data_IF_244899053378
#
_entry.id   IF_244899053378
#
_cell.length_a   1.000
_cell.length_b   1.000
_cell.length_c   1.000
_cell.angle_alpha   90.00
_cell.angle_beta   90.00
_cell.angle_gamma   90.00
#
_symmetry.space_group_name_H-M   'P 1'
#
loop_
_entity.id
_entity.type
_entity.pdbx_description
1 polymer ?
#
# COMPACT_ATOMS: atom_id res chain seq x y z
N UNK A 1 17.59 1.72 -4.55
CA UNK A 1 16.27 2.44 -4.23
C UNK A 1 15.26 1.78 -3.37
N UNK A 2 14.95 2.39 -2.62
CA UNK A 2 14.04 2.09 -1.66
C UNK A 2 12.70 2.95 -1.36
N UNK A 3 11.35 2.25 -1.86
CA UNK A 3 10.03 2.80 -1.38
C UNK A 3 9.13 2.51 -0.52
N UNK A 4 8.40 3.36 -0.27
CA UNK A 4 7.18 3.00 0.75
C UNK A 4 5.99 2.97 -0.24
N UNK A 5 5.49 1.99 -0.61
CA UNK A 5 4.23 1.98 -1.49
C UNK A 5 2.77 1.40 0.00
N UNK A 6 1.89 2.76 -0.88
CA UNK A 6 0.64 2.77 -0.21
C UNK A 6 -0.70 2.39 -0.95
N UNK A 7 -1.41 1.11 -0.62
CA UNK A 7 -2.73 0.62 -1.35
C UNK A 7 -3.66 1.19 -0.45
N UNK A 8 -5.01 1.81 -1.00
CA UNK A 8 -6.48 1.83 -0.67
C UNK A 8 -7.22 1.73 -1.75
N UNK A 9 -7.08 1.38 -2.73
CA UNK A 9 -8.16 1.44 -3.89
C UNK A 9 -9.22 0.98 -3.36
N UNK A 10 -9.76 -0.17 -2.91
CA UNK A 10 -10.60 -0.83 -2.58
C UNK A 10 -11.14 -1.45 -1.09
N UNK A 11 -10.45 -2.82 -0.42
CA UNK A 11 -11.11 -2.78 1.12
C UNK A 11 -10.17 -3.46 1.70
N UNK A 12 -8.90 -3.22 0.90
CA UNK A 12 -7.88 -3.59 1.30
C UNK A 12 -7.06 -2.28 1.69
N UNK A 13 -6.44 -1.86 3.33
CA UNK A 13 -5.16 -1.13 3.46
C UNK A 13 -3.82 -1.54 3.94
N UNK A 14 -3.12 -1.36 2.51
CA UNK A 14 -1.87 -2.14 2.63
C UNK A 14 -0.55 -1.09 2.67
N UNK A 15 0.72 -1.30 2.93
CA UNK A 15 1.75 -0.78 2.91
C UNK A 15 2.67 -1.67 3.07
N UNK A 16 3.77 -1.08 2.00
CA UNK A 16 5.40 -2.15 1.76
C UNK A 16 6.07 -1.05 1.90
N UNK A 17 7.45 -1.74 1.97
CA UNK A 17 9.13 -1.03 1.53
C UNK A 17 9.58 -1.88 0.63
N UNK A 18 9.93 -1.28 -0.44
CA UNK A 18 10.37 -2.20 -1.75
C UNK A 18 11.37 -1.62 -1.99
N UNK A 19 12.51 -2.45 -2.42
CA UNK A 19 13.88 -2.10 -2.58
C UNK A 19 14.38 -2.59 -4.01
N UNK A 20 14.76 -1.62 -4.74
CA UNK A 20 15.49 -1.59 -6.12
C UNK A 20 14.08 -2.15 -7.27
N UNK A 21 12.34 -1.96 -6.80
CA UNK A 21 11.31 -2.74 -7.50
C UNK A 21 11.20 -4.07 -8.00
N UNK A 22 11.95 -5.15 -7.00
CA UNK A 22 11.61 -6.23 -6.85
C UNK A 22 11.91 -6.81 -5.00
N UNK A 23 12.75 -6.19 -4.39
CA UNK A 23 12.84 -6.98 -3.36
C UNK A 23 11.71 -6.29 -2.32
N UNK A 24 10.72 -7.19 -1.95
CA UNK A 24 10.00 -6.84 -0.51
C UNK A 24 10.84 -6.95 0.73
N UNK A 25 10.67 -5.77 1.23
CA UNK A 25 11.37 -5.93 2.22
C UNK A 25 10.38 -5.91 3.89
N UNK A 26 9.06 -5.53 3.55
CA UNK A 26 8.21 -5.63 4.65
C UNK A 26 6.85 -5.48 3.45
N UNK A 27 5.53 -5.86 3.87
CA UNK A 27 4.52 -5.89 3.67
C UNK A 27 3.09 -6.16 4.39
N UNK A 28 2.61 -5.52 4.92
CA UNK A 28 1.23 -5.10 5.69
C UNK A 28 0.13 -4.97 5.21
N UNK A 29 -0.72 -5.03 5.36
CA UNK A 29 -2.13 -5.63 5.03
C UNK A 29 -2.86 -5.66 6.39
N UNK A 30 -3.81 -4.80 5.89
CA UNK A 30 -5.90 -4.42 7.01
C UNK A 30 -6.54 -5.01 5.98
N UNK A 31 -7.18 -6.34 6.10
CA UNK A 31 -8.06 -6.48 5.16
C UNK A 31 -9.12 -6.19 6.17
N UNK A 32 -10.37 -5.49 5.25
CA UNK A 32 -12.03 -5.17 5.58
C UNK A 32 -12.62 -5.99 5.28
N UNK A 33 -12.62 -7.59 4.38
CA UNK A 33 -13.21 -8.05 3.71
C UNK A 33 -14.79 -8.83 4.84
N UNK A 34 -14.10 -9.13 6.09
CA UNK A 34 -14.94 -9.25 7.54
C UNK A 34 -16.39 -8.40 7.42
N UNK A 35 -16.22 -6.91 7.67
CA UNK A 35 -17.09 -6.35 7.43
C UNK A 35 -17.71 -5.90 6.75
N UNK A 36 -17.22 -6.30 5.41
CA UNK A 36 -18.25 -5.79 3.95
C UNK A 36 -18.72 -7.10 3.70
N UNK A 37 -18.64 -8.52 4.04
CA UNK A 37 -19.32 -9.56 3.91
C UNK A 37 -20.86 -9.66 4.81
N UNK A 38 -20.79 -8.67 5.72
CA UNK A 38 -22.12 -8.59 6.45
C UNK A 38 -23.57 -7.74 5.41
N UNK A 39 -22.68 -6.91 4.56
CA UNK A 39 -23.11 -5.86 3.92
C UNK A 39 -23.52 -6.88 2.72
N UNK A 40 -23.13 -8.27 2.05
CA UNK A 40 -23.21 -8.80 0.65
C UNK A 40 -22.26 -7.77 -0.28
N UNK A 41 -21.13 -7.15 0.25
CA UNK A 41 -20.38 -6.39 -0.90
C UNK A 41 -19.71 -5.41 0.04
N UNK A 42 -18.95 -5.02 -0.84
CA UNK A 42 -17.91 -3.33 -0.48
C UNK A 42 -18.94 -2.79 -0.54
N UNK A 43 -18.82 -1.65 0.80
CA UNK A 43 -19.69 -0.17 1.13
C UNK A 43 -19.06 1.19 0.45
N UNK A 44 -18.46 1.75 -0.42
CA UNK A 44 -17.27 2.69 -0.62
C UNK A 44 -16.92 3.57 0.87
N UNK A 45 -18.56 3.97 1.41
CA UNK A 45 -17.88 4.90 2.53
C UNK A 45 -17.64 4.32 3.87
N UNK A 46 -17.93 2.85 4.06
CA UNK A 46 -17.25 2.48 5.25
C UNK A 46 -16.00 2.01 5.24
N UNK A 47 -16.14 1.91 3.83
CA UNK A 47 -14.63 1.22 3.67
C UNK A 47 -13.48 2.51 3.77
N UNK A 48 -14.04 4.00 3.25
CA UNK A 48 -13.12 4.97 3.28
C UNK A 48 -13.00 5.17 4.46
N UNK A 49 -13.72 5.11 5.89
CA UNK A 49 -13.46 5.31 7.29
C UNK A 49 -12.75 4.36 7.58
N UNK A 50 -12.33 2.96 7.19
CA UNK A 50 -11.84 1.99 7.70
C UNK A 50 -10.36 2.34 7.11
N UNK A 51 -9.86 2.75 5.83
CA UNK A 51 -8.73 3.23 5.62
C UNK A 51 -8.50 4.44 6.33
N UNK A 52 -8.83 5.28 6.43
CA UNK A 52 -8.77 6.34 6.93
C UNK A 52 -8.03 6.00 8.84
N UNK A 53 -8.53 5.04 9.04
CA UNK A 53 -8.33 4.65 10.69
C UNK A 53 -7.08 3.82 10.64
N UNK A 54 -6.61 2.91 9.51
CA UNK A 54 -5.81 2.03 9.67
C UNK A 54 -4.43 2.23 8.81
N UNK A 55 -4.50 3.31 8.12
CA UNK A 55 -3.48 3.54 7.23
C UNK A 55 -2.05 4.13 7.80
N UNK A 56 -2.46 5.35 8.73
CA UNK A 56 -1.10 5.26 9.56
C UNK A 56 -0.67 3.74 10.68
N UNK A 57 -1.35 3.27 10.88
CA UNK A 57 -0.58 2.24 11.80
C UNK A 57 0.08 1.04 11.19
N UNK A 58 -1.24 1.01 9.78
CA UNK A 58 -0.58 -0.06 8.54
C UNK A 58 0.77 0.31 8.24
N UNK A 59 0.80 1.57 7.72
CA UNK A 59 2.33 2.37 7.06
C UNK A 59 3.66 2.13 8.67
N UNK A 60 3.36 2.72 9.65
CA UNK A 60 4.34 2.19 10.92
C UNK A 60 4.59 0.96 10.21
N UNK A 61 3.70 0.11 10.98
CA UNK A 61 4.42 -1.01 10.98
C UNK A 61 4.93 -1.57 9.88
N UNK A 62 4.67 -1.30 8.57
CA UNK A 62 5.63 -1.67 7.29
C UNK A 62 7.03 -0.98 7.25
N UNK A 63 7.25 0.24 7.93
CA UNK A 63 8.64 0.48 8.01
C UNK A 63 9.29 -0.02 9.48
N UNK A 64 8.75 -0.81 10.80
CA UNK A 64 9.20 -1.08 11.28
C UNK A 64 9.61 -2.72 11.36
N UNK A 65 8.86 -3.61 9.98
CA UNK A 65 8.60 -4.71 9.98
C UNK A 65 10.36 -4.10 8.73
N UNK A 66 10.23 -3.65 8.07
CA UNK A 66 11.46 -3.74 6.96
C UNK A 66 12.45 -3.32 7.16
N UNK A 67 12.43 -2.64 9.06
CA UNK A 67 14.03 -2.62 9.64
C UNK A 67 14.46 -0.76 8.12
N UNK A 68 13.83 -0.38 7.99
CA UNK A 68 14.70 1.04 6.79
C UNK A 68 13.70 2.54 7.99
N UNK A 69 14.14 2.95 8.30
CA UNK A 69 13.45 4.52 9.11
C UNK A 69 13.40 5.36 7.36
N UNK A 70 12.18 6.13 8.09
CA UNK A 70 11.57 6.68 7.19
C UNK A 70 12.23 7.98 6.04
N UNK A 71 13.62 7.98 6.73
CA UNK A 71 14.54 8.98 6.09
C UNK A 71 15.73 8.62 5.36
N UNK A 72 15.50 6.98 5.53
CA UNK A 72 16.42 6.49 4.52
C UNK A 72 15.74 5.63 3.24
N UNK A 73 14.21 6.13 2.89
CA UNK A 73 13.43 6.11 1.95
C UNK A 73 13.86 7.17 0.38
N UNK A 74 13.69 6.87 -0.76
CA UNK A 74 14.01 7.08 -1.75
C UNK A 74 12.90 7.82 -2.21
N UNK A 75 11.56 7.68 -1.98
CA UNK A 75 10.08 8.14 -2.38
C UNK A 75 9.17 7.26 -2.05
N UNK A 76 8.15 7.71 -2.02
CA UNK A 76 6.83 7.39 -1.71
C UNK A 76 5.76 7.42 -2.81
N UNK A 77 5.71 5.25 -3.11
CA UNK A 77 4.37 5.45 -3.93
C UNK A 77 2.96 5.00 -3.97
N UNK A 78 2.06 5.59 -4.62
CA UNK A 78 0.63 5.66 -4.13
C UNK A 78 0.15 5.10 -5.00
N UNK A 79 -1.34 4.25 -4.89
CA UNK A 79 -2.28 4.01 -5.90
C UNK A 79 -3.18 4.91 -5.93
N UNK A 80 -3.16 5.39 -7.64
CA UNK A 80 -4.07 6.77 -7.57
C UNK A 80 -5.20 6.75 -8.43
N UNK A 81 -5.55 5.30 -8.94
CA UNK A 81 -6.30 4.45 -10.27
C UNK A 81 -6.00 3.10 -10.48
N UNK A 82 -7.29 2.62 -11.03
CA UNK A 82 -8.67 3.13 -10.39
C UNK A 82 -8.93 2.32 -9.27
N UNK A 83 -9.93 2.26 -8.61
CA UNK A 83 -10.37 1.81 -7.76
C UNK A 83 -11.97 3.15 -7.04
N UNK A 84 -12.43 2.64 -5.82
CA UNK A 84 -13.21 3.46 -4.88
C UNK A 84 -12.58 5.30 -4.37
N UNK A 85 -13.25 6.16 -5.18
CA UNK A 85 -12.87 7.35 -4.78
C UNK A 85 -12.45 7.58 -3.83
N UNK A 86 -13.54 7.41 -2.74
CA UNK A 86 -13.23 8.14 -1.48
C UNK A 86 -11.87 7.36 -0.85
N UNK A 87 -11.56 5.75 -1.11
CA UNK A 87 -10.90 5.49 -0.84
C UNK A 87 -9.29 5.23 -1.10
N UNK A 88 -8.99 5.72 -2.38
CA UNK A 88 -8.15 6.03 -3.62
C UNK A 88 -7.71 7.48 -2.62
N UNK A 89 -8.64 8.69 -2.02
CA UNK A 89 -8.33 9.75 -1.36
C UNK A 89 -7.78 10.02 0.29
N UNK A 90 -7.92 8.42 0.23
CA UNK A 90 -7.31 8.78 2.17
C UNK A 90 -6.07 8.18 1.59
N UNK A 91 -5.47 7.12 0.77
CA UNK A 91 -3.85 6.89 0.20
C UNK A 91 -3.42 8.04 -0.26
N UNK A 92 -4.22 8.81 -0.98
CA UNK A 92 -3.17 9.72 -1.93
C UNK A 92 -3.07 11.12 -0.99
N UNK A 93 -4.14 11.52 -0.17
CA UNK A 93 -3.77 12.47 0.54
C UNK A 93 -2.91 12.14 2.17
N UNK A 94 -2.81 11.36 2.57
CA UNK A 94 -1.88 10.38 3.38
C UNK A 94 -0.62 10.22 3.10
N UNK A 95 -0.25 9.93 1.44
CA UNK A 95 1.02 10.35 0.81
C UNK A 95 1.37 11.17 0.39
N UNK A 96 0.57 12.34 -0.18
CA UNK A 96 0.68 13.84 -0.02
C UNK A 96 1.25 14.27 1.16
N UNK A 97 0.70 14.42 2.47
CA UNK A 97 1.20 14.81 3.53
C UNK A 97 2.71 14.45 3.88
N UNK A 98 2.54 12.88 3.84
CA UNK A 98 3.98 12.27 4.05
C UNK A 98 4.97 12.72 3.26
N UNK A 99 4.81 13.01 2.22
CA UNK A 99 5.89 13.65 1.35
C UNK A 99 5.81 14.89 1.77
N UNK A 100 5.36 15.79 1.95
CA UNK A 100 5.28 17.53 2.60
C UNK A 100 6.16 17.37 4.09
N UNK A 101 5.50 16.58 4.56
CA UNK A 101 6.46 16.50 5.86
C UNK A 101 7.95 16.09 5.47
N UNK A 102 8.53 15.10 4.85
CA UNK A 102 9.43 13.93 4.72
C UNK A 102 10.65 14.90 3.05
N UNK A 103 10.25 15.72 2.58
CA UNK A 103 10.58 15.93 1.07
C UNK A 103 10.62 14.77 0.27
N UNK A 104 9.97 14.00 0.31
CA UNK A 104 10.88 12.55 -0.40
C UNK A 104 9.73 13.08 -1.81
N UNK A 105 9.70 12.41 -2.95
CA UNK A 105 8.86 12.99 -3.94
C UNK A 105 8.10 11.59 -4.13
N UNK A 106 6.96 11.95 -4.53
CA UNK A 106 5.67 11.15 -4.72
C UNK A 106 5.24 10.48 -6.15
N UNK A 107 4.89 8.96 -6.20
CA UNK A 107 4.94 8.22 -7.71
C UNK A 107 3.84 7.68 -7.23
N UNK A 108 2.96 8.43 -8.29
CA UNK A 108 1.83 7.71 -8.75
C UNK A 108 2.01 6.31 -9.05
N UNK A 109 0.65 5.19 -8.71
CA UNK A 109 0.79 4.21 -8.89
C UNK A 109 -0.33 3.64 -9.73
N UNK A 110 -1.01 2.97 -10.91
CA UNK A 110 -1.83 2.82 -11.45
C UNK A 110 -2.15 1.09 -10.90
N UNK A 111 -3.25 0.80 -10.46
CA UNK A 111 -3.61 -0.29 -9.34
C UNK A 111 -3.04 -1.75 -10.15
N UNK A 112 -4.04 -1.64 -11.93
CA UNK A 112 -3.40 -2.72 -12.60
C UNK A 112 -2.37 -3.23 -12.91
N UNK A 113 -1.64 -2.04 -13.55
CA UNK A 113 0.04 -2.46 -13.39
C UNK A 113 0.80 -2.34 -12.42
N UNK A 114 0.41 -2.03 -11.10
CA UNK A 114 0.85 -3.25 -10.12
C UNK A 114 0.62 -3.90 -9.65
N UNK A 115 -0.44 -4.97 -10.04
CA UNK A 115 -0.53 -6.81 -10.39
C UNK A 115 0.10 -7.17 -11.13
N UNK A 116 0.40 -6.27 -12.24
CA UNK A 116 1.72 -7.16 -12.71
C UNK A 116 2.63 -7.18 -12.46
N UNK A 117 3.19 -6.16 -11.99
CA UNK A 117 4.44 -5.46 -11.28
C UNK A 117 5.04 -6.74 -10.60
N UNK A 118 3.84 -6.79 -9.68
CA UNK A 118 3.71 -7.88 -8.24
C UNK A 118 3.99 -9.16 -8.80
N UNK A 119 4.17 -9.56 -9.84
CA UNK A 119 4.90 -11.14 -10.56
C UNK A 119 6.10 -10.85 -10.01
N UNK A 120 6.98 -10.20 -10.39
CA UNK A 120 8.33 -9.86 -10.23
C UNK A 120 8.88 -9.64 -8.96
N UNK A 121 8.24 -9.37 -8.18
CA UNK A 121 8.62 -9.59 -6.83
C UNK A 121 9.25 -10.43 -5.75
N UNK A 122 10.03 -10.50 -5.07
CA UNK A 122 10.99 -11.61 -4.34
C UNK A 122 10.89 -11.67 -2.65
N UNK A 123 10.55 -11.94 -1.97
CA UNK A 123 10.54 -12.26 -0.91
C UNK A 123 12.06 -11.89 -0.17
N UNK A 124 12.30 -10.98 0.41
CA UNK A 124 13.66 -10.98 1.30
C UNK A 124 14.40 -11.88 1.51
N UNK A 125 13.81 -13.64 1.91
CA UNK A 125 14.26 -14.51 2.32
C UNK A 125 14.90 -15.89 0.48
N UNK A 126 14.45 -15.32 -0.65
CA UNK A 126 14.94 -15.74 -1.05
C UNK A 126 14.39 -16.71 -1.84
N UNK A 127 12.49 -16.56 -1.61
CA UNK A 127 12.03 -17.67 -2.16
C UNK A 127 10.85 -16.47 -3.34
N UNK A 128 10.69 -17.19 -4.65
CA UNK A 128 10.26 -16.71 -6.06
C UNK A 128 8.78 -17.53 -5.59
N UNK A 129 7.84 -17.42 -4.36
CA UNK A 129 6.24 -17.54 -4.77
C UNK A 129 5.72 -16.93 -6.09
N UNK A 130 5.65 -17.40 -7.22
CA UNK A 130 4.52 -17.25 -8.21
C UNK A 130 3.13 -17.75 -7.59
N UNK A 131 2.77 -16.79 -6.80
CA UNK A 131 1.28 -16.95 -6.40
C UNK A 131 0.34 -16.64 -7.54
N UNK A 132 -0.35 -16.90 -8.33
CA UNK A 132 -1.25 -17.16 -9.00
C UNK A 132 -2.44 -15.85 -8.05
N UNK A 133 -2.48 -14.91 -8.11
CA UNK A 133 -3.92 -14.30 -7.77
C UNK A 133 -4.56 -14.25 -8.06
N UNK A 134 -5.76 -15.35 -7.64
CA UNK A 134 -7.26 -15.61 -7.93
C UNK A 134 -7.81 -14.76 -8.29
#
# INVERSE_FOLDING_TARGET
MKLLAIESSCDETAAAVVEDGRKMLSNIIASQVKEHVRFGGVVPEIASRMHAEAISGVTRRALAQSGVPLEALDGIAVTYAPGLIGALLVGVNFAKGLSLATGLPLVPVHHLRSHIAANYLTHKNGGSKFSCVR
#
